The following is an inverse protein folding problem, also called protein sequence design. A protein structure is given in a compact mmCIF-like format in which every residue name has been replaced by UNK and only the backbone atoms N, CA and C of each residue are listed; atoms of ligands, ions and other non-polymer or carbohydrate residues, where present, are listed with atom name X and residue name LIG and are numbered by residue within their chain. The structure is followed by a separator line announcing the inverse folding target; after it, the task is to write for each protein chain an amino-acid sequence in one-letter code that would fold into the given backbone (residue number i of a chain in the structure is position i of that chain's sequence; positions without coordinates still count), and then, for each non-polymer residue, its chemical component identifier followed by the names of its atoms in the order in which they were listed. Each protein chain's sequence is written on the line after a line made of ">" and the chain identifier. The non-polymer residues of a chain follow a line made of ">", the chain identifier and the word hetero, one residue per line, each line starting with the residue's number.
data_IF_704535657026
#
_entry.id   IF_704535657026
#
_cell.length_a   1.000
_cell.length_b   1.000
_cell.length_c   1.000
_cell.angle_alpha   90.00
_cell.angle_beta   90.00
_cell.angle_gamma   90.00
#
_symmetry.space_group_name_H-M   'P 1'
#
loop_
_entity.id
_entity.type
_entity.pdbx_description
1 polymer ?
#
# COMPACT_ATOMS: atom_id res chain seq x y z
N UNK A 1 17.28 33.80 -19.78
CA UNK A 1 17.65 32.62 -19.69
C UNK A 1 16.92 31.65 -18.97
N UNK A 2 17.56 31.95 -17.77
CA UNK A 2 17.16 30.59 -16.52
C UNK A 2 16.00 31.00 -15.73
N UNK A 3 15.01 31.79 -16.21
CA UNK A 3 13.61 31.88 -15.61
C UNK A 3 13.18 31.46 -16.82
N UNK A 4 13.14 31.15 -17.59
CA UNK A 4 13.03 30.77 -19.13
C UNK A 4 12.63 29.03 -19.00
N UNK A 5 13.86 28.46 -18.39
CA UNK A 5 14.81 26.75 -17.92
C UNK A 5 13.53 26.97 -17.15
N UNK A 6 13.36 27.36 -16.01
CA UNK A 6 13.11 27.32 -14.65
C UNK A 6 11.36 27.25 -14.62
N UNK A 7 10.46 27.99 -15.91
CA UNK A 7 9.21 27.72 -16.02
C UNK A 7 8.58 26.38 -17.09
N UNK A 8 9.57 26.25 -17.59
CA UNK A 8 9.65 24.88 -18.60
C UNK A 8 9.85 23.63 -17.58
N UNK A 9 10.51 23.52 -16.76
CA UNK A 9 11.15 22.58 -15.91
C UNK A 9 9.96 22.60 -14.67
N UNK A 10 9.28 23.75 -14.38
CA UNK A 10 7.84 23.22 -13.17
C UNK A 10 6.90 22.83 -14.11
N UNK A 11 6.52 23.41 -15.64
CA UNK A 11 5.77 23.31 -16.86
C UNK A 11 5.60 21.94 -16.59
N UNK A 12 7.28 21.03 -17.08
CA UNK A 12 7.53 19.64 -17.59
C UNK A 12 6.53 18.90 -16.40
N UNK A 13 7.15 19.05 -15.32
CA UNK A 13 6.79 18.34 -14.02
C UNK A 13 5.66 18.11 -13.61
N UNK A 14 4.59 19.42 -13.47
CA UNK A 14 3.29 19.52 -13.67
C UNK A 14 2.57 18.52 -14.65
N UNK A 15 2.89 18.58 -15.97
CA UNK A 15 2.24 17.73 -16.97
C UNK A 15 3.01 16.58 -16.95
N UNK A 16 4.41 15.85 -16.62
CA UNK A 16 4.75 14.61 -16.19
C UNK A 16 4.41 14.08 -15.24
N UNK A 17 3.72 14.56 -14.20
CA UNK A 17 2.89 14.16 -13.19
C UNK A 17 1.24 13.26 -12.84
N UNK A 18 0.82 14.68 -14.24
CA UNK A 18 -0.55 14.39 -14.18
C UNK A 18 -0.74 13.27 -15.40
N UNK A 19 -0.08 13.50 -16.28
CA UNK A 19 -0.25 12.23 -17.73
C UNK A 19 0.71 10.42 -16.70
N UNK A 20 1.58 10.52 -15.63
CA UNK A 20 1.85 9.91 -14.99
C UNK A 20 0.74 8.78 -14.12
N UNK A 21 0.32 9.67 -13.05
CA UNK A 21 -0.90 9.43 -12.28
C UNK A 21 -2.07 8.60 -13.25
N UNK A 22 -2.08 9.04 -14.52
CA UNK A 22 -3.40 8.82 -14.92
C UNK A 22 -3.00 7.41 -15.47
N UNK A 23 -1.74 7.64 -16.41
CA UNK A 23 -1.43 6.37 -16.98
C UNK A 23 -1.34 5.18 -15.78
N UNK A 24 -0.44 5.28 -14.52
CA UNK A 24 -0.55 4.32 -13.72
C UNK A 24 -2.17 3.98 -13.28
N UNK A 25 -3.37 5.01 -13.31
CA UNK A 25 -4.19 4.59 -12.94
C UNK A 25 -5.06 3.89 -13.79
N UNK A 26 -4.95 3.86 -15.52
CA UNK A 26 -5.21 2.90 -16.39
C UNK A 26 -4.53 1.77 -15.97
N UNK A 27 -3.02 1.29 -16.26
CA UNK A 27 -1.97 0.10 -15.98
C UNK A 27 -2.30 -0.68 -14.57
N UNK A 28 -2.86 0.26 -13.36
CA UNK A 28 -3.83 -0.68 -12.43
C UNK A 28 -5.03 -1.06 -12.53
N UNK A 29 -6.37 -0.22 -12.68
CA UNK A 29 -7.53 -0.72 -13.87
C UNK A 29 -7.47 -1.78 -14.48
N UNK A 30 -6.73 -1.96 -15.42
CA UNK A 30 -6.07 -3.12 -16.35
C UNK A 30 -5.71 -4.05 -15.53
N UNK A 31 -4.74 -4.10 -14.99
CA UNK A 31 -4.00 -5.37 -13.83
C UNK A 31 -5.09 -5.52 -12.69
N UNK A 32 -6.02 -4.98 -12.17
CA UNK A 32 -7.03 -5.46 -11.61
C UNK A 32 -7.89 -6.38 -12.03
N UNK A 33 -8.32 -5.64 -13.21
CA UNK A 33 -9.27 -6.55 -14.14
C UNK A 33 -9.00 -7.83 -14.79
N UNK A 34 -7.58 -7.90 -15.60
CA UNK A 34 -6.91 -9.44 -15.48
C UNK A 34 -6.63 -10.54 -14.23
N UNK A 35 -6.35 -9.80 -13.10
CA UNK A 35 -5.73 -10.38 -11.93
C UNK A 35 -7.23 -10.71 -10.98
N UNK A 36 -8.16 -10.32 -11.16
CA UNK A 36 -9.03 -9.97 -10.26
C UNK A 36 -9.61 -11.97 -9.53
N UNK A 37 -9.97 -12.55 -10.57
CA UNK A 37 -10.00 -14.30 -10.21
C UNK A 37 -8.88 -15.01 -9.37
N UNK A 38 -7.34 -14.13 -10.22
CA UNK A 38 -6.42 -15.03 -9.41
C UNK A 38 -6.31 -14.35 -7.76
N UNK A 39 -6.63 -12.71 -7.33
CA UNK A 39 -7.10 -12.50 -6.03
C UNK A 39 -8.05 -13.10 -5.26
N UNK A 40 -9.11 -13.54 -5.94
CA UNK A 40 -10.06 -13.68 -5.54
C UNK A 40 -9.71 -15.24 -5.19
N UNK A 41 -9.18 -15.91 -5.69
CA UNK A 41 -8.67 -17.61 -5.22
C UNK A 41 -7.98 -17.42 -4.43
N UNK A 42 -6.81 -16.39 -4.42
CA UNK A 42 -6.20 -16.31 -3.00
C UNK A 42 -6.19 -15.71 -1.79
N UNK A 43 -7.56 -15.21 -1.92
CA UNK A 43 -7.93 -14.95 -0.90
C UNK A 43 -8.99 -16.24 -0.28
N UNK A 44 -9.92 -16.85 -1.68
CA UNK A 44 -10.44 -18.34 -0.56
C UNK A 44 -9.40 -19.00 -0.09
N UNK A 45 -8.01 -19.48 -0.58
CA UNK A 45 -6.63 -20.15 -0.28
C UNK A 45 -6.76 -19.87 1.63
N UNK A 46 -6.98 -18.28 1.62
CA UNK A 46 -6.31 -17.84 2.46
C UNK A 46 -7.42 -18.28 3.85
N UNK A 47 -8.76 -18.13 3.25
CA UNK A 47 -10.11 -18.01 4.42
C UNK A 47 -9.41 -20.10 4.85
N UNK A 48 -9.57 -20.73 3.69
CA UNK A 48 -9.67 -22.00 3.80
C UNK A 48 -7.95 -22.69 4.59
N UNK A 49 -6.91 -21.81 4.95
CA UNK A 49 -5.84 -21.44 6.27
C UNK A 49 -6.85 -21.23 7.57
N UNK A 50 -7.49 -20.21 7.37
CA UNK A 50 -8.14 -19.73 8.31
C UNK A 50 -8.88 -20.75 8.83
N UNK A 51 -9.50 -21.15 8.88
CA UNK A 51 -11.14 -22.12 8.58
C UNK A 51 -10.42 -23.47 9.56
N UNK A 52 -8.86 -23.95 9.14
CA UNK A 52 -8.04 -25.16 9.54
C UNK A 52 -7.68 -24.39 10.87
N UNK A 53 -7.13 -23.09 11.05
CA UNK A 53 -6.81 -22.75 12.56
C UNK A 53 -7.84 -22.34 13.17
N UNK A 54 -9.05 -21.71 12.77
CA UNK A 54 -10.32 -22.49 14.10
C UNK A 54 -9.95 -23.46 14.30
N UNK A 55 -10.29 -24.46 13.50
CA UNK A 55 -10.27 -25.82 13.57
C UNK A 55 -9.21 -26.52 14.74
N UNK A 56 -8.42 -26.17 14.87
CA UNK A 56 -7.32 -26.11 16.49
C UNK A 56 -7.57 -24.78 17.02
N UNK A 57 -8.41 -24.57 17.63
CA UNK A 57 -8.76 -23.53 18.41
C UNK A 57 -7.97 -22.08 18.88
N UNK A 58 -8.04 -21.28 17.38
CA UNK A 58 -7.21 -19.75 17.17
C UNK A 58 -8.39 -19.46 17.15
N UNK A 59 -9.92 -19.70 17.30
CA UNK A 59 -10.64 -18.54 16.49
C UNK A 59 -10.74 -17.53 17.31
N UNK A 60 -10.29 -16.82 18.78
CA UNK A 60 -10.37 -15.62 19.32
C UNK A 60 -9.63 -14.59 18.90
N UNK A 61 -8.51 -15.74 18.50
CA UNK A 61 -7.25 -14.38 18.11
C UNK A 61 -7.55 -14.00 17.01
N UNK A 62 -7.97 -14.93 15.99
CA UNK A 62 -7.94 -14.51 14.24
C UNK A 62 -9.35 -13.79 14.45
N UNK A 63 -10.25 -13.73 15.50
CA UNK A 63 -11.33 -12.43 15.29
C UNK A 63 -10.45 -11.65 15.62
N UNK A 64 -9.86 -11.66 16.85
CA UNK A 64 -9.29 -9.99 17.10
C UNK A 64 -8.33 -9.71 16.53
N UNK A 65 -7.63 -10.34 15.73
CA UNK A 65 -6.54 -10.02 14.72
C UNK A 65 -7.05 -9.57 13.39
N UNK A 66 -8.60 -9.92 13.23
CA UNK A 66 -9.20 -9.53 11.51
C UNK A 66 -10.07 -7.76 12.31
N UNK A 67 -10.62 -7.95 13.32
CA UNK A 67 -11.05 -7.19 14.08
C UNK A 67 -10.09 -5.64 13.91
N UNK A 68 -8.47 -6.03 14.67
CA UNK A 68 -7.83 -4.52 14.40
C UNK A 68 -7.36 -4.17 12.65
N UNK A 69 -6.96 -5.31 12.13
CA UNK A 69 -6.49 -4.91 10.33
C UNK A 69 -8.05 -4.52 9.91
N UNK A 70 -9.35 -4.54 9.84
CA UNK A 70 -10.30 -3.73 9.40
C UNK A 70 -10.37 -2.71 10.23
N UNK A 71 -10.44 -2.21 11.23
CA UNK A 71 -9.91 -1.00 11.81
C UNK A 71 -8.97 0.00 10.88
N UNK A 72 -7.86 -0.81 11.17
CA UNK A 72 -6.52 -0.17 10.48
C UNK A 72 -6.47 0.18 9.09
N UNK A 73 -7.05 -1.06 8.67
CA UNK A 73 -7.75 -0.32 7.08
C UNK A 73 -8.71 0.70 6.85
N UNK A 74 -9.46 0.33 7.34
CA UNK A 74 -10.73 1.83 7.87
C UNK A 74 -10.06 2.99 8.18
N UNK A 75 -9.19 2.99 9.26
CA UNK A 75 -8.54 4.00 9.20
C UNK A 75 -7.55 4.97 7.94
N UNK A 76 -7.07 3.53 7.60
CA UNK A 76 -5.86 4.48 6.45
C UNK A 76 -6.98 4.43 5.41
N UNK A 77 -8.12 3.91 4.76
CA UNK A 77 -8.76 4.42 3.73
C UNK A 77 -9.37 5.68 4.12
N UNK A 78 -10.05 5.95 5.03
CA UNK A 78 -10.16 7.31 6.28
C UNK A 78 -9.51 8.87 5.41
N UNK A 79 -8.17 8.05 6.32
CA UNK A 79 -6.99 9.76 6.27
C UNK A 79 -6.97 9.55 5.01
N UNK A 80 -6.18 8.53 4.19
CA UNK A 80 -6.36 8.65 2.47
C UNK A 80 -7.59 9.42 1.63
N UNK A 81 -8.48 8.77 1.61
CA UNK A 81 -9.77 9.68 1.31
C UNK A 81 -9.93 11.24 1.55
N UNK A 82 -9.21 11.56 2.67
CA UNK A 82 -10.14 12.87 3.01
C UNK A 82 -8.56 13.62 2.74
N UNK A 83 -7.51 13.08 2.82
CA UNK A 83 -6.04 13.81 2.56
C UNK A 83 -6.54 13.94 1.08
N UNK A 84 -6.48 13.21 0.06
CA UNK A 84 -6.80 13.47 -1.18
C UNK A 84 -7.62 14.40 -1.73
N UNK A 85 -8.74 14.54 -1.04
CA UNK A 85 -10.06 14.99 -1.17
C UNK A 85 -9.49 16.40 -0.83
N UNK A 86 -9.02 16.82 0.22
CA UNK A 86 -8.30 18.12 0.69
C UNK A 86 -7.11 18.86 0.20
N UNK A 87 -6.47 18.17 -0.22
CA UNK A 87 -5.29 18.53 -0.93
C UNK A 87 -5.96 18.62 -2.16
N UNK A 88 -6.74 18.05 -3.18
CA UNK A 88 -7.28 18.02 -4.12
C UNK A 88 -7.97 19.66 -4.60
N UNK A 89 -8.76 19.88 -3.06
CA UNK A 89 -9.26 20.87 -3.13
C UNK A 89 -8.51 22.45 -3.48
N UNK A 90 -7.54 22.09 -2.21
CA UNK A 90 -6.74 23.02 -1.86
C UNK A 90 -6.23 23.66 -3.36
N UNK A 91 -5.22 22.78 -4.12
CA UNK A 91 -4.97 22.57 -4.98
C UNK A 91 -6.10 23.35 -6.55
N UNK A 92 -6.70 22.61 -6.49
CA UNK A 92 -7.85 23.12 -7.74
C UNK A 92 -8.45 24.80 -7.04
N UNK A 93 -8.29 25.71 -6.22
CA UNK A 93 -8.78 26.95 -5.92
C UNK A 93 -7.73 27.66 -5.93
N UNK A 94 -6.42 27.47 -6.15
CA UNK A 94 -5.17 28.35 -6.54
C UNK A 94 -5.59 28.35 -8.54
N UNK A 95 -6.40 27.45 -9.16
CA UNK A 95 -6.25 27.79 -10.52
C UNK A 95 -7.55 28.78 -10.46
N UNK A 96 -6.90 29.72 -11.86
CA UNK A 96 -8.22 30.46 -12.14
C UNK A 96 -9.61 30.42 -12.69
N UNK A 97 -9.26 29.46 -13.77
CA UNK A 97 -10.30 28.38 -14.65
C UNK A 97 -10.18 27.05 -14.37
N UNK A 98 -11.43 26.44 -14.83
CA UNK A 98 -11.70 24.80 -15.16
C UNK A 98 -10.93 24.50 -13.56
N UNK A 99 -11.30 24.72 -12.70
CA UNK A 99 -11.08 23.85 -11.14
C UNK A 99 -11.53 22.96 -11.00
N UNK A 100 -13.07 22.41 -11.68
CA UNK A 100 -13.57 20.90 -11.82
C UNK A 100 -13.08 20.31 -12.55
N UNK A 101 -12.38 20.45 -13.89
CA UNK A 101 -11.59 19.60 -14.48
C UNK A 101 -10.29 19.55 -14.05
N UNK A 102 -9.48 20.18 -13.75
CA UNK A 102 -8.63 20.21 -13.09
C UNK A 102 -8.66 19.38 -11.51
N UNK A 103 -9.12 19.63 -11.07
CA UNK A 103 -9.41 18.58 -9.77
C UNK A 103 -9.97 16.74 -10.14
N UNK A 104 -10.65 16.86 -11.07
CA UNK A 104 -10.96 15.47 -11.66
C UNK A 104 -9.95 14.87 -12.20
N UNK A 105 -8.99 15.54 -13.31
CA UNK A 105 -7.39 14.45 -13.92
C UNK A 105 -6.70 14.66 -12.68
N UNK A 106 -5.85 15.42 -11.86
CA UNK A 106 -5.20 15.73 -11.05
C UNK A 106 -5.68 14.65 -9.64
N UNK A 107 -6.79 14.71 -8.83
CA UNK A 107 -7.23 14.09 -8.14
C UNK A 107 -8.08 12.72 -8.28
N UNK A 108 -8.56 12.58 -9.51
CA UNK A 108 -9.42 11.38 -8.99
C UNK A 108 -8.20 10.31 -9.49
N UNK A 109 -7.28 10.37 -10.29
CA UNK A 109 -6.30 9.13 -10.47
C UNK A 109 -5.47 8.53 -8.85
N UNK A 110 -5.01 9.72 -8.35
CA UNK A 110 -4.50 9.33 -7.25
C UNK A 110 -5.57 9.33 -6.49
N UNK A 111 -6.71 9.26 -5.85
CA UNK A 111 -7.30 8.08 -5.13
C UNK A 111 -7.38 6.77 -5.38
N UNK A 112 -7.65 6.52 -7.17
CA UNK A 112 -7.78 5.64 -7.34
C UNK A 112 -6.29 4.89 -7.34
N UNK A 113 -5.00 5.29 -7.72
CA UNK A 113 -3.74 4.38 -7.15
C UNK A 113 -3.82 4.32 -5.53
N UNK A 114 -3.69 5.43 -4.58
CA UNK A 114 -3.65 5.68 -3.19
C UNK A 114 -4.88 4.38 -2.63
N UNK A 115 -5.88 4.04 -2.77
CA UNK A 115 -6.97 3.10 -2.76
C UNK A 115 -6.11 1.66 -2.85
N UNK A 116 -5.45 1.56 -4.18
CA UNK A 116 -5.10 0.64 -4.79
C UNK A 116 -4.25 -0.26 -3.68
N UNK A 117 -2.52 0.83 -3.17
CA UNK A 117 -1.88 0.82 -2.39
C UNK A 117 -2.18 0.33 -0.94
N UNK A 118 -3.36 0.77 -0.67
CA UNK A 118 -4.11 0.87 0.48
C UNK A 118 -4.64 -0.76 0.67
N UNK A 119 -5.35 -1.36 -0.02
CA UNK A 119 -5.84 -2.12 -0.17
C UNK A 119 -5.07 -3.26 -0.39
N UNK A 120 -3.46 -3.35 -0.88
CA UNK A 120 -2.37 -4.35 -1.08
C UNK A 120 -1.63 -4.32 0.58
N UNK A 121 -1.78 -2.92 1.26
CA UNK A 121 -1.12 -2.53 2.35
C UNK A 121 -2.15 -3.71 3.25
N UNK A 122 -3.12 -3.52 3.09
CA UNK A 122 -4.44 -4.70 4.16
C UNK A 122 -3.70 -5.78 3.49
N UNK A 123 -3.94 -6.73 2.44
CA UNK A 123 -3.85 -7.68 2.37
C UNK A 123 -2.22 -8.19 2.85
N UNK A 124 -1.52 -7.58 2.66
CA UNK A 124 0.36 -7.95 3.25
C UNK A 124 -0.13 -8.25 4.95
N UNK A 125 -0.79 -6.92 5.47
CA UNK A 125 -0.82 -7.03 6.75
C UNK A 125 -1.28 -8.35 7.50
N UNK A 126 -2.79 -8.84 6.33
CA UNK A 126 -3.31 -10.02 6.97
C UNK A 126 -2.76 -11.48 6.45
N UNK A 127 -1.96 -11.28 5.69
CA UNK A 127 -0.66 -12.71 5.67
C UNK A 127 -0.08 -12.30 6.60
N UNK A 128 0.23 -10.94 7.02
CA UNK A 128 1.96 -11.25 8.24
C UNK A 128 1.27 -11.94 9.78
N UNK A 129 -0.16 -11.00 10.01
CA UNK A 129 -0.70 -11.52 10.89
C UNK A 129 -0.63 -12.84 11.50
N UNK A 130 -1.15 -13.40 10.36
CA UNK A 130 -1.12 -15.45 10.01
C UNK A 130 -0.20 -16.18 9.98
N UNK A 131 1.42 -15.18 9.50
CA UNK A 131 2.24 -15.72 9.46
C UNK A 131 3.05 -15.43 11.08
N UNK A 132 2.37 -14.29 11.82
CA UNK A 132 2.95 -14.42 13.12
C UNK A 132 2.17 -14.97 13.75
N UNK A 133 0.59 -15.81 13.97
CA UNK A 133 0.19 -16.84 14.27
C UNK A 133 0.47 -17.78 14.39
N UNK A 134 0.77 -18.65 13.32
CA UNK A 134 1.58 -20.03 12.64
C UNK A 134 3.12 -20.00 13.70
N UNK A 135 3.52 -18.96 13.73
CA UNK A 135 4.79 -18.75 14.51
C UNK A 135 4.67 -18.91 15.83
N UNK A 136 3.89 -18.05 16.37
CA UNK A 136 3.59 -18.42 18.12
C UNK A 136 2.83 -20.05 18.25
N UNK A 137 2.13 -20.37 17.10
CA UNK A 137 1.62 -21.91 18.10
C UNK A 137 3.06 -23.21 17.44
N UNK A 138 3.64 -22.29 16.59
CA UNK A 138 5.11 -23.27 16.55
C UNK A 138 5.56 -23.39 17.81
N UNK A 139 5.84 -22.22 18.50
CA UNK A 139 6.86 -22.07 19.81
C UNK A 139 6.41 -22.69 20.46
N UNK A 140 5.08 -22.58 20.69
CA UNK A 140 4.42 -23.05 21.88
C UNK A 140 4.23 -24.31 21.81
N UNK A 141 3.82 -25.17 20.87
CA UNK A 141 4.14 -26.52 20.69
C UNK A 141 5.41 -26.99 21.11
N UNK A 142 6.80 -26.29 20.64
CA UNK A 142 7.89 -26.34 21.22
C UNK A 142 8.53 -26.78 22.51
N UNK A 143 7.62 -25.46 23.19
CA UNK A 143 7.97 -25.09 24.77
C UNK A 143 7.21 -25.83 25.61
N UNK A 144 6.01 -26.54 24.91
CA UNK A 144 5.01 -27.90 26.05
C UNK A 144 5.88 -29.56 25.47
N UNK A 145 6.48 -29.48 24.23
CA UNK A 145 7.04 -31.08 23.92
C UNK A 145 8.46 -31.14 24.85
N UNK A 146 9.20 -30.12 25.10
CA UNK A 146 10.52 -29.97 26.01
C UNK A 146 9.83 -29.63 27.23
N UNK A 147 8.78 -29.11 28.09
CA UNK A 147 8.18 -29.28 29.26
C UNK A 147 7.88 -30.64 29.87
N UNK A 148 7.42 -31.54 29.11
CA UNK A 148 6.58 -32.51 29.03
C UNK A 148 6.88 -33.85 28.61
N UNK A 149 8.31 -34.10 27.97
CA UNK A 149 9.52 -35.18 28.07
C UNK A 149 8.17 -35.77 26.91
N UNK A 150 7.56 -35.21 26.29
CA UNK A 150 6.63 -35.88 25.21
C UNK A 150 7.39 -36.22 23.77
N UNK A 151 8.94 -35.77 23.79
CA UNK A 151 9.54 -36.01 22.63
C UNK A 151 10.39 -37.04 23.01
N UNK A 152 10.43 -38.28 22.18
CA UNK A 152 10.17 -38.45 20.86
C UNK A 152 8.89 -39.64 20.54
N UNK A 153 8.11 -39.50 21.52
CA UNK A 153 7.10 -40.83 21.84
C UNK A 153 5.54 -40.45 20.68
N UNK A 154 5.41 -39.20 21.10
CA UNK A 154 4.01 -38.69 21.22
C UNK A 154 3.27 -38.24 19.66
N UNK A 155 2.87 -39.36 18.60
CA UNK A 155 2.07 -39.16 17.21
C UNK A 155 1.49 -38.19 17.17
N UNK A 156 0.98 -37.61 18.18
CA UNK A 156 0.02 -36.35 17.95
C UNK A 156 1.22 -34.89 17.68
N UNK A 157 2.26 -34.95 18.22
CA UNK A 157 3.26 -33.84 18.49
C UNK A 157 4.02 -33.89 16.60
N UNK A 158 4.17 -34.90 15.99
CA UNK A 158 4.46 -34.86 14.65
C UNK A 158 3.42 -34.65 13.60
N UNK A 159 2.24 -34.78 13.73
CA UNK A 159 1.07 -34.71 13.11
C UNK A 159 0.60 -32.82 13.40
N UNK A 160 0.65 -32.29 14.47
CA UNK A 160 0.54 -31.54 14.53
C UNK A 160 1.57 -30.53 14.21
N UNK A 161 3.20 -30.28 14.35
CA UNK A 161 4.06 -29.78 13.06
C UNK A 161 4.03 -30.32 11.90
N UNK A 162 3.51 -31.15 11.12
CA UNK A 162 2.97 -31.41 10.06
C UNK A 162 1.71 -30.40 9.23
N UNK A 163 1.02 -30.47 10.17
CA UNK A 163 0.07 -29.31 9.60
C UNK A 163 0.41 -27.91 10.12
N UNK A 164 1.30 -27.95 10.64
CA UNK A 164 1.97 -26.02 10.74
C UNK A 164 2.33 -26.15 9.61
N UNK A 165 3.30 -26.63 9.29
CA UNK A 165 4.27 -26.42 7.95
C UNK A 165 3.47 -26.53 6.92
N UNK A 166 2.48 -27.54 6.98
CA UNK A 166 1.23 -27.66 5.49
C UNK A 166 0.60 -25.40 5.50
N UNK A 167 0.11 -24.72 6.35
CA UNK A 167 -0.23 -23.79 6.69
C UNK A 167 0.76 -23.34 5.99
N UNK A 168 2.05 -22.97 6.55
CA UNK A 168 2.83 -22.03 6.49
C UNK A 168 3.44 -21.73 5.13
N UNK A 169 3.35 -23.32 4.29
CA UNK A 169 3.26 -23.62 2.78
C UNK A 169 2.32 -22.87 2.35
N UNK A 170 1.20 -22.95 2.07
CA UNK A 170 0.18 -22.52 2.11
C UNK A 170 0.19 -20.61 1.91
N UNK A 171 0.73 -20.19 2.90
CA UNK A 171 0.45 -19.01 3.23
C UNK A 171 1.83 -18.46 1.92
N UNK A 172 2.98 -19.22 1.92
CA UNK A 172 3.86 -18.54 1.40
C UNK A 172 3.66 -18.82 -0.29
N UNK A 173 2.66 -19.67 -0.49
CA UNK A 173 2.74 -19.57 -1.96
C UNK A 173 0.76 -18.47 -2.19
N UNK A 174 0.18 -17.97 -1.20
CA UNK A 174 -0.62 -16.73 -1.61
C UNK A 174 0.22 -15.73 -1.60
N UNK A 175 1.15 -15.66 -0.44
CA UNK A 175 2.29 -14.76 -0.56
C UNK A 175 2.93 -14.47 -1.85
N UNK A 176 3.53 -15.21 -2.41
CA UNK A 176 3.90 -15.25 -4.15
C UNK A 176 3.01 -15.19 -5.16
N UNK A 177 1.91 -15.49 -4.79
CA UNK A 177 0.55 -15.31 -5.80
C UNK A 177 -0.12 -13.50 -5.84
N UNK A 178 0.20 -13.50 -4.69
CA UNK A 178 -0.15 -12.36 -4.40
C UNK A 178 0.69 -11.27 -5.13
N UNK A 179 2.58 -11.30 -4.73
CA UNK A 179 3.57 -10.43 -4.94
C UNK A 179 3.43 -10.71 -6.54
N UNK A 180 2.94 -11.77 -7.33
CA UNK A 180 2.80 -11.60 -8.73
C UNK A 180 2.30 -10.84 -9.22
N UNK A 181 1.09 -11.04 -8.75
CA UNK A 181 0.07 -9.93 -8.93
C UNK A 181 0.62 -8.09 -8.69
N UNK A 182 1.00 -7.88 -7.82
CA UNK A 182 1.34 -6.59 -7.13
C UNK A 182 2.14 -6.23 -7.91
N UNK A 183 3.59 -6.66 -7.60
CA UNK A 183 4.63 -6.27 -7.78
C UNK A 183 5.33 -5.48 -8.26
N UNK A 184 5.21 -5.65 -10.32
CA UNK A 184 5.05 -4.75 -11.06
C UNK A 184 4.40 -3.22 -10.98
N UNK A 185 3.42 -3.52 -10.36
CA UNK A 185 2.26 -2.18 -10.31
C UNK A 185 3.07 -1.14 -9.12
N UNK A 186 3.64 -1.87 -7.74
CA UNK A 186 3.98 -1.52 -6.65
C UNK A 186 5.48 -0.63 -7.29
N UNK A 187 6.32 -1.12 -7.68
CA UNK A 187 7.25 -0.64 -8.28
C UNK A 187 7.22 0.49 -9.00
N UNK A 188 6.14 0.51 -10.26
CA UNK A 188 6.00 1.35 -11.03
C UNK A 188 5.98 2.62 -10.30
N UNK A 189 4.57 2.41 -9.18
CA UNK A 189 4.31 3.58 -8.60
C UNK A 189 5.69 3.77 -7.35
N UNK A 190 6.39 3.45 -6.85
CA UNK A 190 7.17 4.04 -6.20
C UNK A 190 8.29 4.74 -7.10
N UNK A 191 8.37 3.98 -8.30
CA UNK A 191 9.39 4.44 -9.23
C UNK A 191 9.16 5.37 -9.72
N UNK A 192 7.68 6.26 -10.19
CA UNK A 192 6.87 7.63 -10.15
C UNK A 192 7.19 8.32 -9.18
N UNK A 193 6.89 7.92 -7.86
CA UNK A 193 6.45 9.34 -6.96
C UNK A 193 8.12 9.45 -6.60
N UNK A 194 9.27 8.35 -6.70
CA UNK A 194 10.57 8.76 -6.47
C UNK A 194 10.82 9.50 -7.32
N UNK A 195 10.95 9.80 -9.04
CA UNK A 195 10.96 10.77 -10.10
C UNK A 195 10.78 12.04 -9.62
N UNK A 196 9.29 11.97 -9.09
CA UNK A 196 8.27 13.05 -8.34
C UNK A 196 9.19 14.11 -7.45
N UNK A 197 9.21 12.62 -6.73
CA UNK A 197 10.15 13.34 -4.95
C UNK A 197 11.18 14.35 -5.25
N UNK A 198 11.99 14.11 -6.10
CA UNK A 198 13.46 14.42 -6.76
C UNK A 198 13.10 15.49 -7.54
N UNK A 199 12.46 15.67 -8.39
CA UNK A 199 11.62 16.78 -9.11
C UNK A 199 11.51 18.04 -8.36
N UNK A 200 10.54 17.57 -7.07
CA UNK A 200 9.77 18.69 -6.34
C UNK A 200 10.41 18.58 -5.31
N UNK A 201 11.40 18.44 -5.01
CA UNK A 201 12.70 18.19 -3.90
C UNK A 201 13.57 19.70 -4.50
N UNK A 202 14.18 19.47 -5.93
CA UNK A 202 14.57 20.13 -6.83
C UNK A 202 14.29 21.37 -6.51
N UNK A 203 12.94 21.70 -6.90
CA UNK A 203 12.54 22.73 -7.49
C UNK A 203 12.05 23.48 -5.96
N UNK A 204 11.68 23.08 -4.86
CA UNK A 204 11.79 23.53 -3.68
C UNK A 204 12.97 23.75 -3.24
N UNK A 205 14.35 22.99 -2.98
CA UNK A 205 15.38 23.84 -2.88
C UNK A 205 15.83 24.95 -3.35
N UNK A 206 15.73 24.93 -4.90
CA UNK A 206 16.28 25.68 -5.60
C UNK A 206 15.16 27.22 -5.39
N UNK A 207 14.05 26.89 -5.00
CA UNK A 207 13.10 28.51 -4.69
C UNK A 207 13.88 28.78 -3.56
N UNK A 208 14.06 27.79 -2.22
CA UNK A 208 14.60 28.88 -0.72
C UNK A 208 16.32 29.18 -1.42
N UNK A 209 16.94 28.38 -2.05
CA UNK A 209 18.60 29.25 -1.96
C UNK A 209 18.49 29.86 -2.92
N UNK A 210 17.19 30.64 -3.86
CA UNK A 210 17.61 31.73 -4.70
C UNK A 210 16.54 32.69 -3.97
N UNK A 211 16.22 32.63 -2.75
CA UNK A 211 14.73 33.49 -2.27
C UNK A 211 13.76 33.84 -2.88
N UNK A 212 13.35 33.62 -3.77
CA UNK A 212 12.63 33.69 -4.70
C UNK A 212 10.70 33.07 -3.99
N UNK A 213 10.60 32.51 -2.72
CA UNK A 213 9.31 31.78 -1.84
C UNK A 213 8.77 33.17 -1.97
N UNK A 214 8.92 33.97 -1.70
CA UNK A 214 7.84 35.32 -1.48
C UNK A 214 7.35 35.68 -2.82
N UNK A 215 7.86 35.26 -3.84
CA UNK A 215 7.53 36.14 -5.41
C UNK A 215 6.32 34.39 -5.69
N UNK A 216 6.71 32.98 -5.38
CA UNK A 216 6.27 31.88 -5.75
C UNK A 216 5.63 31.03 -4.86
N UNK A 217 5.07 31.28 -3.56
CA UNK A 217 4.83 30.66 -2.13
C UNK A 217 4.06 30.19 -2.32
N UNK A 218 3.02 29.84 -3.53
CA UNK A 218 1.72 29.28 -3.94
C UNK A 218 2.39 28.11 -4.73
N UNK A 219 3.29 27.89 -5.79
CA UNK A 219 3.81 27.34 -6.36
C UNK A 219 4.67 26.18 -5.12
N UNK A 220 5.20 27.04 -4.54
CA UNK A 220 6.43 26.52 -3.20
C UNK A 220 5.85 25.21 -1.91
N UNK A 221 4.56 25.99 -1.81
CA UNK A 221 3.66 25.56 -1.18
C UNK A 221 2.40 24.26 -1.48
N UNK A 222 2.25 24.45 -2.60
CA UNK A 222 1.77 23.42 -3.37
C UNK A 222 2.78 22.13 -3.58
N UNK A 223 4.29 22.11 -4.03
CA UNK A 223 5.34 21.30 -4.03
C UNK A 223 5.53 20.63 -3.12
N UNK A 224 6.19 21.66 -1.66
CA UNK A 224 6.19 20.80 -0.58
C UNK A 224 4.67 19.93 0.32
N UNK A 225 3.19 20.30 -0.28
CA UNK A 225 2.47 19.08 -0.08
C UNK A 225 2.91 18.07 -0.68
N UNK A 226 2.97 17.86 -1.75
CA UNK A 226 3.31 16.60 -2.81
C UNK A 226 4.77 16.12 -1.96
N UNK A 227 5.81 16.57 -1.96
CA UNK A 227 6.60 16.06 -0.95
C UNK A 227 6.54 15.16 -0.10
N UNK A 228 5.49 15.59 0.85
CA UNK A 228 4.76 14.89 1.84
C UNK A 228 4.01 13.73 1.56
N UNK A 229 3.41 13.62 0.05
CA UNK A 229 2.14 12.84 -0.24
C UNK A 229 3.25 11.77 -0.60
N UNK A 230 4.93 11.70 -1.30
CA UNK A 230 5.58 10.83 -1.12
C UNK A 230 6.18 10.29 -0.47
N UNK A 231 6.46 10.94 0.57
CA UNK A 231 6.88 9.83 1.67
C UNK A 231 5.61 9.31 2.96
N UNK A 232 4.77 9.24 2.76
CA UNK A 232 3.64 8.98 3.80
C UNK A 232 2.75 8.17 2.77
#
# INVERSE_FOLDING_TARGET
>A
MEEFSRARTIQFLIVFRSVSNVLVMVLLMVTNYVYSEQTSLAIVKMQEVDQAMVASGQKDFLVGVNWKNRKSGNVMLGLNLTFNIVCGVLKAITKSHNRVIYFLIATYPRIIISNFNTYFFILTLMVEDRFRLINSMVLQSLDESIKVRKYPTDSNFSKNVTDLMWWHKNLVDITRKINEIYNLNVLLCITIDFVLLVGDLYITMHALFFDLVYQHCKTVLSLSVNCVFYIV
#
